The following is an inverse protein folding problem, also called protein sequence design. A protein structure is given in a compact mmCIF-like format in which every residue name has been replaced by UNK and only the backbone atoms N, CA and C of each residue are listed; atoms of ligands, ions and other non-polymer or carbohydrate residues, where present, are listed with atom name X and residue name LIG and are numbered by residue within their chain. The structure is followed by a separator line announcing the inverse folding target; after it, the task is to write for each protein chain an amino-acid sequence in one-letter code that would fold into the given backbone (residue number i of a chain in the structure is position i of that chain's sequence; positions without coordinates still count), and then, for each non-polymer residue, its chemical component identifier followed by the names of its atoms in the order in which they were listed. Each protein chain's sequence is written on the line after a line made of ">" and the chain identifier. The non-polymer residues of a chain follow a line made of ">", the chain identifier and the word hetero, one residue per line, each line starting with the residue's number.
data_IF_839009277354
#
_entry.id   IF_839009277354
#
_cell.length_a   1.000
_cell.length_b   1.000
_cell.length_c   1.000
_cell.angle_alpha   90.00
_cell.angle_beta   90.00
_cell.angle_gamma   90.00
#
_symmetry.space_group_name_H-M   'P 1'
#
loop_
_entity.id
_entity.type
_entity.pdbx_description
1 polymer ?
#
# COMPACT_ATOMS: atom_id res chain seq x y z
N UNK A 1 -1.76 -9.31 -12.74
CA UNK A 1 -2.54 -7.78 -12.08
C UNK A 1 -1.28 -6.77 -12.09
N UNK A 2 -2.06 -6.20 -13.08
CA UNK A 2 -0.82 -5.18 -13.60
C UNK A 2 -0.88 -4.10 -13.42
N UNK A 3 0.41 -3.51 -12.80
CA UNK A 3 0.98 -1.97 -12.28
C UNK A 3 1.71 -1.47 -13.61
N UNK A 4 1.65 0.10 -13.91
CA UNK A 4 2.17 0.39 -14.78
C UNK A 4 2.98 1.54 -13.98
N UNK A 5 4.41 1.41 -14.54
CA UNK A 5 5.21 2.48 -13.40
C UNK A 5 5.85 3.49 -14.71
N UNK A 6 5.45 4.83 -14.12
CA UNK A 6 6.56 5.55 -15.52
C UNK A 6 6.98 6.79 -14.25
N UNK A 7 8.27 6.78 -14.86
CA UNK A 7 9.30 7.69 -14.18
C UNK A 7 10.40 8.65 -14.68
N UNK A 8 10.24 8.17 -16.14
CA UNK A 8 11.28 8.86 -17.25
C UNK A 8 10.55 10.34 -17.15
N UNK A 9 11.20 11.12 -16.91
CA UNK A 9 10.73 12.66 -17.03
C UNK A 9 10.62 13.38 -18.76
N UNK A 10 9.90 13.99 -18.45
CA UNK A 10 9.28 14.08 -20.38
C UNK A 10 8.67 13.05 -21.16
N UNK A 11 8.06 11.87 -20.37
CA UNK A 11 7.06 10.99 -20.25
C UNK A 11 5.56 11.51 -20.79
N UNK A 12 5.06 11.60 -21.74
CA UNK A 12 3.66 11.39 -21.94
C UNK A 12 2.82 10.13 -22.13
N UNK A 13 1.75 10.18 -21.46
CA UNK A 13 0.52 9.29 -21.40
C UNK A 13 -0.49 9.44 -22.54
N UNK A 14 -0.75 8.32 -23.24
CA UNK A 14 -1.55 8.40 -24.26
C UNK A 14 -3.07 7.12 -24.19
N UNK A 15 -3.75 7.58 -24.50
CA UNK A 15 -5.15 6.53 -25.01
C UNK A 15 -5.26 6.04 -26.07
N UNK A 16 -5.18 4.92 -26.78
CA UNK A 16 -5.42 4.63 -27.98
C UNK A 16 -6.20 3.08 -27.92
N UNK A 17 -7.73 3.10 -28.30
CA UNK A 17 -8.45 2.26 -27.96
C UNK A 17 -8.57 1.72 -26.38
N UNK A 18 -7.94 0.57 -26.37
CA UNK A 18 -8.43 -0.47 -25.06
C UNK A 18 -6.80 -0.43 -24.83
N UNK A 19 -6.20 0.38 -25.00
CA UNK A 19 -4.26 0.39 -24.75
C UNK A 19 -4.01 1.81 -24.03
N UNK A 20 -3.10 1.82 -23.00
CA UNK A 20 -2.69 2.82 -22.58
C UNK A 20 -1.27 2.87 -22.93
N UNK A 21 -0.55 3.81 -23.36
CA UNK A 21 0.77 4.06 -24.10
C UNK A 21 1.35 4.77 -23.22
N UNK A 22 2.77 4.59 -23.22
CA UNK A 22 3.82 5.47 -22.51
C UNK A 22 4.34 6.22 -24.02
N UNK A 23 4.72 7.83 -24.18
CA UNK A 23 5.64 7.97 -25.09
C UNK A 23 6.83 8.85 -24.77
N UNK A 24 8.12 9.23 -25.08
CA UNK A 24 9.51 9.54 -24.23
C UNK A 24 9.87 10.29 -26.03
N UNK A 25 9.80 11.37 -26.07
CA UNK A 25 10.57 12.11 -27.49
C UNK A 25 9.38 12.15 -28.44
N UNK A 26 8.35 11.24 -28.29
CA UNK A 26 7.55 11.38 -29.58
C UNK A 26 7.14 10.16 -29.97
N UNK A 27 8.08 9.02 -29.17
CA UNK A 27 8.22 8.03 -29.65
C UNK A 27 7.60 6.63 -28.53
N UNK A 28 6.76 5.62 -29.10
CA UNK A 28 5.99 4.42 -28.09
C UNK A 28 6.87 4.01 -27.57
N UNK A 29 7.33 4.03 -25.95
CA UNK A 29 8.27 3.10 -25.16
C UNK A 29 7.85 2.09 -25.05
N UNK A 30 6.44 1.91 -24.71
CA UNK A 30 5.58 0.61 -23.76
C UNK A 30 3.62 1.28 -23.57
N UNK A 31 3.46 0.21 -24.12
CA UNK A 31 1.71 0.12 -23.68
C UNK A 31 1.14 -0.74 -23.32
N UNK A 32 0.22 -0.99 -22.47
CA UNK A 32 -0.38 -2.34 -21.37
C UNK A 32 -2.13 -2.12 -21.60
N UNK A 33 -2.87 -3.65 -22.01
CA UNK A 33 -4.59 -3.10 -22.05
C UNK A 33 -4.92 -2.82 -20.74
N UNK A 34 -5.64 -2.02 -21.61
CA UNK A 34 -6.55 -1.18 -20.03
C UNK A 34 -7.34 -2.55 -19.34
N UNK A 35 -7.56 -3.44 -19.58
CA UNK A 35 -8.42 -4.38 -18.92
C UNK A 35 -7.82 -5.37 -18.02
N UNK A 36 -6.21 -5.15 -18.21
CA UNK A 36 -5.34 -5.85 -17.15
C UNK A 36 -4.91 -5.26 -15.98
N UNK A 37 -4.99 -3.75 -16.84
CA UNK A 37 -4.05 -2.46 -15.50
C UNK A 37 -5.23 -2.27 -14.46
N UNK A 38 -4.42 -2.27 -13.21
CA UNK A 38 -5.35 -1.94 -11.93
C UNK A 38 -4.78 -0.63 -11.21
N UNK A 39 -3.17 -0.19 -11.65
CA UNK A 39 -3.05 0.94 -11.69
C UNK A 39 -1.77 1.89 -11.97
N UNK A 40 -1.74 2.91 -12.45
CA UNK A 40 -1.02 3.71 -13.06
C UNK A 40 0.02 4.25 -11.54
N UNK A 41 1.40 4.42 -11.54
CA UNK A 41 2.79 5.40 -10.85
C UNK A 41 3.24 6.61 -11.80
N UNK A 42 2.60 7.33 -12.06
CA UNK A 42 3.41 8.93 -12.13
C UNK A 42 4.27 9.16 -11.60
N UNK A 43 5.70 8.96 -11.79
CA UNK A 43 6.55 9.60 -10.90
C UNK A 43 7.10 10.83 -11.17
N UNK A 44 7.57 11.85 -10.54
CA UNK A 44 7.68 13.33 -10.62
C UNK A 44 6.95 14.60 -11.22
N UNK A 45 7.40 15.71 -12.05
CA UNK A 45 6.95 16.65 -12.53
C UNK A 45 6.77 16.96 -13.98
N UNK A 46 7.48 15.86 -14.65
CA UNK A 46 7.91 15.62 -16.20
C UNK A 46 7.16 14.49 -16.47
N UNK A 47 6.40 13.76 -16.24
CA UNK A 47 5.35 12.95 -16.68
C UNK A 47 4.04 13.51 -16.82
N UNK A 48 3.12 13.69 -17.99
CA UNK A 48 2.42 13.96 -18.40
C UNK A 48 1.20 13.12 -18.80
N UNK A 49 0.21 13.42 -17.78
CA UNK A 49 -1.31 12.81 -18.56
C UNK A 49 -2.38 13.91 -18.66
N UNK A 50 -3.32 13.56 -19.79
CA UNK A 50 -4.09 13.96 -19.99
C UNK A 50 -5.33 14.44 -18.92
N UNK A 51 -6.38 15.20 -18.59
CA UNK A 51 -7.70 14.83 -17.70
C UNK A 51 -8.53 14.12 -18.42
N UNK A 52 -8.53 14.00 -19.32
CA UNK A 52 -9.86 13.30 -20.56
C UNK A 52 -9.72 11.28 -20.08
N UNK A 53 -8.23 10.97 -20.06
CA UNK A 53 -7.65 10.09 -19.82
C UNK A 53 -7.79 9.54 -18.72
N UNK A 54 -7.13 10.39 -17.44
CA UNK A 54 -7.01 10.35 -15.94
C UNK A 54 -9.02 10.18 -15.51
N UNK A 55 -9.73 10.39 -16.46
CA UNK A 55 -11.01 10.48 -16.36
C UNK A 55 -11.87 8.97 -16.52
N UNK A 56 -10.88 8.11 -17.51
CA UNK A 56 -11.69 7.32 -18.23
C UNK A 56 -10.83 6.13 -17.37
N UNK A 57 -9.31 6.40 -17.20
CA UNK A 57 -8.78 5.59 -16.38
C UNK A 57 -9.62 5.36 -14.47
N UNK A 58 -10.00 6.20 -14.34
CA UNK A 58 -10.72 6.16 -12.90
C UNK A 58 -11.81 5.35 -13.15
N UNK A 59 -12.25 5.84 -14.13
CA UNK A 59 -14.01 5.67 -13.66
C UNK A 59 -14.24 4.14 -14.50
N UNK A 60 -12.75 3.21 -14.94
CA UNK A 60 -12.63 1.81 -15.15
C UNK A 60 -12.32 1.25 -13.83
N UNK A 61 -11.97 1.67 -12.58
CA UNK A 61 -11.77 1.45 -11.12
C UNK A 61 -9.84 1.36 -11.26
N UNK A 62 -9.19 2.00 -12.67
CA UNK A 62 -7.50 2.22 -12.63
C UNK A 62 -7.65 3.34 -11.56
N UNK A 63 -6.61 2.55 -10.60
CA UNK A 63 -6.06 3.66 -9.77
C UNK A 63 -4.80 4.34 -10.48
N UNK A 64 -4.71 6.48 -9.88
CA UNK A 64 -3.55 6.24 -10.27
C UNK A 64 -3.02 7.59 -9.11
N UNK A 65 -1.78 6.92 -9.18
CA UNK A 65 -0.86 7.76 -8.14
C UNK A 65 0.26 8.27 -8.11
N UNK A 66 0.41 9.80 -8.32
CA UNK A 66 1.62 10.69 -8.36
C UNK A 66 2.74 10.20 -6.62
N UNK A 67 3.93 10.31 -7.09
CA UNK A 67 4.88 10.69 -6.42
C UNK A 67 5.51 10.83 -7.06
N UNK A 68 6.67 11.71 -6.18
CA UNK A 68 7.84 12.42 -6.22
C UNK A 68 8.54 11.96 -7.39
N UNK A 69 9.63 12.02 -8.23
CA UNK A 69 11.02 11.55 -8.76
C UNK A 69 11.50 10.08 -7.41
N UNK A 70 12.26 10.63 -5.88
CA UNK A 70 11.93 10.11 -5.02
C UNK A 70 11.05 8.82 -3.93
N UNK A 71 9.92 8.74 -5.07
CA UNK A 71 8.76 7.87 -4.57
C UNK A 71 8.21 8.26 -3.29
N UNK A 72 8.11 9.55 -3.19
CA UNK A 72 7.53 9.91 -1.69
C UNK A 72 5.94 10.24 -2.52
N UNK A 73 4.96 9.59 -2.05
CA UNK A 73 3.46 9.99 -2.27
C UNK A 73 3.01 11.66 -2.19
N UNK A 74 2.41 11.58 -3.68
CA UNK A 74 2.06 13.22 -3.73
C UNK A 74 0.52 13.56 -3.50
N UNK A 75 -0.41 12.79 -4.24
CA UNK A 75 -1.70 12.68 -4.34
C UNK A 75 -2.44 10.85 -4.94
N UNK A 76 -3.50 10.77 -5.04
CA UNK A 76 -3.98 9.59 -5.64
C UNK A 76 -5.44 10.33 -6.42
N UNK A 77 -5.69 9.54 -7.49
CA UNK A 77 -6.94 10.23 -8.07
C UNK A 77 -7.27 8.93 -8.48
N UNK A 78 -8.82 8.58 -7.44
CA UNK A 78 -9.51 7.58 -7.58
C UNK A 78 -11.30 7.50 -8.14
N UNK A 79 -11.48 6.87 -8.43
CA UNK A 79 -13.04 6.74 -9.02
C UNK A 79 -13.64 6.79 -8.33
N UNK A 80 -15.34 6.25 -8.36
CA UNK A 80 -16.17 5.98 -7.29
C UNK A 80 -16.14 5.01 -6.59
N UNK A 81 -16.09 5.41 -5.25
CA UNK A 81 -15.45 4.21 -4.13
C UNK A 81 -16.95 3.39 -4.14
N UNK A 82 -16.86 2.39 -3.02
CA UNK A 82 -18.13 1.32 -2.89
C UNK A 82 -19.64 2.18 -2.34
N UNK A 83 -20.40 1.47 -3.03
CA UNK A 83 -21.47 2.18 -3.27
C UNK A 83 -22.32 1.28 -1.78
N UNK A 84 -21.61 0.88 -0.95
CA UNK A 84 -22.13 0.49 0.30
C UNK A 84 -21.94 1.75 1.38
N UNK A 85 -22.70 2.99 1.52
CA UNK A 85 -22.85 3.49 2.33
C UNK A 85 -23.26 2.91 3.69
N UNK A 86 -23.98 2.27 4.23
CA UNK A 86 -24.40 1.59 5.03
C UNK A 86 -22.92 0.69 5.83
N UNK A 87 -21.78 0.28 4.88
CA UNK A 87 -21.22 -0.72 5.20
C UNK A 87 -20.09 0.82 6.18
N UNK A 88 -20.14 1.90 5.14
CA UNK A 88 -19.26 2.98 6.14
C UNK A 88 -19.46 3.59 7.29
N UNK A 89 -20.55 3.75 7.18
CA UNK A 89 -21.67 4.08 8.52
C UNK A 89 -21.10 2.92 9.97
N UNK A 90 -21.23 2.20 9.71
CA UNK A 90 -20.97 0.85 10.66
C UNK A 90 -19.63 1.04 10.65
N UNK A 91 -18.59 1.25 10.24
CA UNK A 91 -17.30 1.36 10.06
C UNK A 91 -17.15 2.67 11.26
N UNK A 92 -17.57 3.76 10.80
CA UNK A 92 -17.37 5.12 11.43
C UNK A 92 -18.17 4.75 12.91
N UNK A 93 -19.09 4.13 13.39
CA UNK A 93 -19.90 3.99 14.39
C UNK A 93 -18.93 3.32 14.93
N UNK A 94 -18.28 1.80 14.66
CA UNK A 94 -17.95 1.00 15.49
C UNK A 94 -16.24 1.37 15.94
N UNK A 95 -15.68 2.27 14.97
CA UNK A 95 -14.47 3.18 15.49
C UNK A 95 -14.09 4.11 16.73
N UNK A 96 -15.52 4.44 16.68
CA UNK A 96 -15.80 5.58 17.79
C UNK A 96 -16.25 4.75 19.16
N UNK A 97 -16.35 3.89 19.07
CA UNK A 97 -16.22 3.06 20.45
C UNK A 97 -14.62 1.82 20.85
N UNK A 98 -14.13 2.56 21.36
CA UNK A 98 -13.02 1.71 22.08
C UNK A 98 -13.24 0.13 22.07
N UNK A 99 -14.30 -0.53 22.87
CA UNK A 99 -14.28 -2.13 23.16
C UNK A 99 -14.48 -2.22 21.90
N UNK A 100 -14.63 -1.99 20.71
CA UNK A 100 -15.37 -2.08 19.60
C UNK A 100 -14.48 -2.18 18.74
N UNK A 101 -13.37 -0.94 18.57
CA UNK A 101 -12.39 -0.62 17.77
C UNK A 101 -10.56 -1.60 18.31
N UNK A 102 -10.94 -1.67 19.31
CA UNK A 102 -9.34 -2.05 20.03
C UNK A 102 -9.43 -3.72 19.52
N UNK A 103 -10.42 -4.12 19.90
CA UNK A 103 -10.14 -5.77 19.32
C UNK A 103 -9.76 -6.06 17.83
N UNK A 104 -10.03 -5.04 16.81
CA UNK A 104 -9.86 -5.19 15.44
C UNK A 104 -7.94 -4.26 15.19
N UNK A 105 -8.36 -3.27 16.13
CA UNK A 105 -6.48 -3.29 16.23
C UNK A 105 -5.63 -3.68 16.57
N UNK A 106 -5.98 -4.72 17.48
CA UNK A 106 -4.86 -6.29 18.35
C UNK A 106 -5.40 -6.99 17.02
N UNK A 107 -5.24 -7.27 16.56
CA UNK A 107 -5.96 -8.39 15.31
C UNK A 107 -4.57 -7.47 14.09
N UNK A 108 -4.90 -6.56 13.73
CA UNK A 108 -3.97 -5.83 12.55
C UNK A 108 -2.83 -5.75 13.01
N UNK A 109 -2.50 -5.78 14.29
CA UNK A 109 -0.73 -5.27 14.76
C UNK A 109 -0.15 -6.98 15.00
N UNK A 110 -1.50 -8.05 16.10
CA UNK A 110 -0.59 -9.15 16.10
C UNK A 110 -0.14 -9.86 14.83
N UNK A 111 -1.33 -9.41 13.16
CA UNK A 111 -0.82 -9.71 12.55
C UNK A 111 0.43 -9.25 11.37
N UNK A 112 0.52 -8.30 11.68
CA UNK A 112 2.07 -7.20 11.48
C UNK A 112 2.92 -7.94 12.36
N UNK A 113 3.21 -8.12 13.26
CA UNK A 113 4.28 -9.07 14.27
C UNK A 113 4.72 -9.96 13.76
N UNK A 114 3.80 -11.29 13.15
CA UNK A 114 3.22 -12.56 13.10
C UNK A 114 3.85 -12.65 11.62
N UNK A 115 3.84 -11.44 10.63
CA UNK A 115 3.97 -11.22 9.71
C UNK A 115 5.97 -11.27 9.05
N UNK A 116 6.04 -9.52 10.28
CA UNK A 116 7.03 -9.48 10.62
C UNK A 116 8.76 -11.03 10.50
N UNK A 117 7.83 -11.38 11.88
CA UNK A 117 8.32 -12.93 11.94
C UNK A 117 8.61 -14.08 11.02
N UNK A 118 7.31 -13.88 10.40
CA UNK A 118 7.38 -14.63 9.36
C UNK A 118 8.61 -14.71 8.25
N UNK A 119 8.93 -13.10 7.94
CA UNK A 119 9.47 -12.73 7.34
C UNK A 119 11.08 -13.56 7.98
N UNK A 120 11.48 -12.94 8.94
CA UNK A 120 12.91 -13.61 9.93
C UNK A 120 12.78 -14.75 9.93
N UNK A 121 12.10 -15.44 9.84
CA UNK A 121 12.30 -17.21 9.65
C UNK A 121 12.78 -17.42 8.26
N UNK A 122 12.28 -16.87 7.30
CA UNK A 122 12.47 -17.35 6.11
C UNK A 122 13.40 -16.84 5.72
N UNK A 123 13.98 -15.48 6.03
CA UNK A 123 15.59 -15.16 5.61
C UNK A 123 16.53 -16.22 6.71
N UNK A 124 16.38 -16.66 7.83
CA UNK A 124 16.93 -16.96 9.02
C UNK A 124 17.48 -18.59 7.95
N UNK A 125 16.80 -19.05 7.47
CA UNK A 125 16.63 -20.29 6.47
C UNK A 125 17.08 -20.37 5.77
N UNK A 126 17.77 -19.03 4.75
CA UNK A 126 18.66 -19.10 4.11
C UNK A 126 19.96 -18.38 4.14
N UNK A 127 20.41 -17.84 5.57
CA UNK A 127 21.50 -17.08 5.83
C UNK A 127 21.62 -17.08 7.17
N UNK A 128 22.83 -17.53 8.42
CA UNK A 128 22.70 -17.25 9.15
C UNK A 128 22.60 -15.57 10.16
N UNK A 129 21.41 -15.29 10.56
CA UNK A 129 21.00 -13.90 10.97
C UNK A 129 21.70 -13.54 12.17
N UNK A 130 22.64 -14.42 13.47
CA UNK A 130 23.49 -14.46 13.92
C UNK A 130 22.26 -13.79 15.28
N UNK A 131 23.51 -13.56 16.40
CA UNK A 131 22.19 -13.31 17.96
C UNK A 131 21.97 -11.95 17.32
N UNK A 132 21.63 -10.85 16.26
CA UNK A 132 20.21 -9.93 16.22
C UNK A 132 19.21 -10.56 15.80
N UNK A 133 19.19 -11.59 14.70
CA UNK A 133 18.29 -12.40 14.28
C UNK A 133 17.49 -13.15 15.37
N UNK A 134 18.04 -13.61 16.26
CA UNK A 134 17.73 -14.50 17.63
C UNK A 134 16.80 -13.46 18.29
N UNK A 135 17.72 -12.26 18.71
CA UNK A 135 16.94 -11.51 19.79
C UNK A 135 15.82 -11.22 18.81
N UNK A 136 15.78 -10.49 17.45
CA UNK A 136 14.94 -9.91 17.16
C UNK A 136 13.83 -10.82 17.44
N UNK A 137 13.20 -12.05 16.66
CA UNK A 137 12.93 -12.95 16.61
C UNK A 137 11.72 -13.29 18.16
N UNK A 138 13.08 -13.35 19.11
CA UNK A 138 12.10 -12.97 20.28
C UNK A 138 11.32 -12.33 21.06
N UNK A 139 12.01 -11.02 20.75
CA UNK A 139 11.53 -9.49 20.96
C UNK A 139 9.86 -9.51 20.36
N UNK A 140 9.70 -9.69 18.66
CA UNK A 140 8.54 -10.27 17.73
C UNK A 140 7.31 -11.17 18.46
N UNK A 141 7.87 -12.30 19.35
CA UNK A 141 7.27 -13.15 19.59
C UNK A 141 6.55 -12.48 20.77
N UNK A 142 7.46 -12.18 21.58
CA UNK A 142 7.01 -11.02 22.77
C UNK A 142 6.21 -9.77 22.72
N UNK A 143 6.63 -9.11 21.67
CA UNK A 143 5.16 -8.30 21.20
C UNK A 143 4.22 -8.75 20.77
N UNK A 144 4.05 -9.62 20.16
CA UNK A 144 2.66 -10.52 19.53
C UNK A 144 2.21 -10.36 20.71
N UNK A 145 2.66 -11.67 22.09
CA UNK A 145 1.73 -11.71 22.65
C UNK A 145 0.91 -10.79 23.65
N UNK A 146 1.91 -9.91 23.89
CA UNK A 146 1.08 -8.35 24.66
C UNK A 146 0.33 -7.56 23.67
N UNK A 147 0.60 -7.62 22.47
CA UNK A 147 -0.54 -6.88 21.29
C UNK A 147 -1.61 -7.65 21.40
N UNK A 148 -1.80 -8.93 22.02
CA UNK A 148 -3.01 -9.85 21.36
C UNK A 148 -3.86 -9.08 22.41
N UNK A 149 -3.12 -8.94 23.83
CA UNK A 149 -3.74 -8.31 25.13
C UNK A 149 -3.88 -7.06 25.31
N UNK A 150 -3.53 -6.32 24.74
CA UNK A 150 -2.74 -4.82 25.20
C UNK A 150 -4.48 -4.20 25.46
N UNK A 151 -4.26 -3.75 26.84
CA UNK A 151 -5.74 -3.28 27.23
C UNK A 151 -6.28 -1.83 26.65
N UNK A 152 -5.15 -0.97 25.55
CA UNK A 152 -5.58 -0.11 24.88
C UNK A 152 -5.14 0.55 24.24
N UNK A 153 -5.35 1.36 23.53
CA UNK A 153 -4.70 2.15 22.09
C UNK A 153 -3.05 2.11 21.83
N UNK A 154 -2.83 2.34 23.12
CA UNK A 154 -1.59 3.39 23.86
C UNK A 154 -0.16 2.73 23.76
N UNK A 155 -0.89 1.34 24.75
CA UNK A 155 0.03 0.14 24.84
C UNK A 155 0.20 -1.03 23.62
N UNK A 156 -1.07 -1.00 22.64
CA UNK A 156 -0.87 -1.53 21.82
C UNK A 156 0.31 -1.11 20.39
N UNK A 157 0.06 0.32 20.67
CA UNK A 157 1.26 1.19 19.71
C UNK A 157 2.53 0.91 20.47
N UNK A 158 2.77 1.00 21.63
CA UNK A 158 3.79 0.69 21.95
C UNK A 158 4.39 -1.00 21.81
N UNK A 159 3.87 -1.82 22.03
CA UNK A 159 4.51 -3.10 21.10
C UNK A 159 4.29 -2.97 20.14
N UNK A 160 3.63 -2.59 19.08
CA UNK A 160 4.34 -2.32 17.63
C UNK A 160 5.55 -1.96 17.39
N UNK A 161 5.70 -0.53 17.92
CA UNK A 161 6.72 0.20 17.84
C UNK A 161 8.06 -1.23 17.98
N UNK A 162 7.71 -1.20 19.22
CA UNK A 162 8.93 -2.25 19.79
C UNK A 162 8.98 -3.50 19.22
N UNK A 163 8.64 -3.91 18.58
CA UNK A 163 8.42 -5.21 17.76
C UNK A 163 8.92 -4.79 16.16
N UNK A 164 8.53 -3.60 15.68
CA UNK A 164 8.81 -3.50 14.52
C UNK A 164 10.15 -2.44 14.80
N UNK A 165 10.56 -1.98 15.77
CA UNK A 165 12.31 -1.73 15.62
C UNK A 165 12.80 -3.38 16.05
N UNK A 166 12.88 -4.33 16.12
CA UNK A 166 13.36 -5.27 16.55
C UNK A 166 13.90 -5.65 15.24
#
# INVERSE_FOLDING_TARGET
>A
MDRMIVDTQGSSLRKDGERLQVYVDDKKVEEVPLGTLRQVILMGRGVQASTPMLYDLVQRGIDVVYQSQAGRFAFRLVGPTSKHSALRVRQIVTLSDPARALPLARAAVTGKLYNQATVLRHAARRTDLGEAGERAMAILNEQMRHASRAADAEALRGYEGSGAAA
#
